data_IF_088868158246
#
_entry.id   IF_088868158246
#
_cell.length_a   1.000
_cell.length_b   1.000
_cell.length_c   1.000
_cell.angle_alpha   90.00
_cell.angle_beta   90.00
_cell.angle_gamma   90.00
#
_symmetry.space_group_name_H-M   'P 1'
#
loop_
_entity.id
_entity.type
_entity.pdbx_description
1 polymer ?
#
# COMPACT_ATOMS: atom_id res chain seq x y z
N UNK A 1 22.63 0.26 -23.19
CA UNK A 1 21.26 0.65 -23.83
C UNK A 1 20.81 1.92 -23.36
N UNK A 2 20.82 2.81 -23.86
CA UNK A 2 20.07 4.26 -23.52
C UNK A 2 18.51 3.98 -24.17
N UNK A 3 17.52 5.01 -23.28
CA UNK A 3 16.20 4.96 -23.41
C UNK A 3 16.02 6.22 -23.38
N UNK A 4 15.34 7.13 -24.03
CA UNK A 4 14.51 8.72 -23.72
C UNK A 4 13.48 8.60 -22.94
N UNK A 5 13.04 9.36 -22.17
CA UNK A 5 11.87 9.09 -21.36
C UNK A 5 11.21 10.34 -22.03
N UNK A 6 9.67 10.40 -22.40
CA UNK A 6 9.02 10.52 -23.27
C UNK A 6 7.65 11.18 -22.84
N UNK A 7 6.92 10.15 -21.68
CA UNK A 7 6.15 10.43 -21.46
C UNK A 7 5.97 10.77 -19.74
N UNK A 8 6.75 10.99 -18.95
CA UNK A 8 6.76 11.11 -17.43
C UNK A 8 6.80 12.44 -17.36
N UNK A 9 6.07 12.96 -16.42
CA UNK A 9 5.76 14.72 -16.40
C UNK A 9 6.94 14.88 -15.32
N UNK A 10 7.42 15.69 -16.18
CA UNK A 10 8.37 16.57 -15.28
C UNK A 10 9.72 15.67 -15.28
N UNK A 11 9.81 15.00 -16.20
CA UNK A 11 11.39 14.13 -16.65
C UNK A 11 11.58 13.72 -18.13
N UNK A 12 10.54 14.77 -19.02
CA UNK A 12 10.60 14.28 -20.04
C UNK A 12 12.16 14.65 -20.77
N UNK A 13 12.74 14.36 -21.69
CA UNK A 13 13.92 14.51 -22.70
C UNK A 13 15.57 14.14 -21.71
N UNK A 14 14.98 13.36 -20.30
CA UNK A 14 15.98 12.73 -19.48
C UNK A 14 16.50 11.38 -20.45
N UNK A 15 17.41 10.90 -19.97
CA UNK A 15 18.16 9.74 -20.74
C UNK A 15 18.15 8.78 -19.55
N UNK A 16 17.44 7.34 -19.70
CA UNK A 16 17.95 6.36 -18.88
C UNK A 16 18.96 5.56 -19.62
N UNK A 17 20.46 4.95 -18.90
CA UNK A 17 21.08 5.00 -19.57
C UNK A 17 21.58 3.34 -18.55
N UNK A 18 21.15 1.54 -19.68
CA UNK A 18 21.46 0.83 -18.40
C UNK A 18 23.06 0.01 -19.27
N UNK A 19 23.70 0.17 -18.21
CA UNK A 19 25.28 -0.39 -17.87
C UNK A 19 25.54 -1.67 -17.49
N UNK A 20 25.36 -2.73 -18.10
CA UNK A 20 25.47 -4.37 -17.56
C UNK A 20 26.43 -4.67 -17.06
N UNK A 21 27.58 -3.99 -17.96
CA UNK A 21 28.97 -4.82 -16.94
C UNK A 21 29.02 -4.22 -15.81
N UNK A 22 28.08 -3.21 -15.40
CA UNK A 22 28.32 -2.48 -14.16
C UNK A 22 27.10 -2.57 -13.06
N UNK A 23 25.88 -3.17 -14.03
CA UNK A 23 25.19 -3.81 -13.09
C UNK A 23 24.26 -2.43 -12.76
N UNK A 24 24.22 -1.56 -13.55
CA UNK A 24 23.25 0.12 -12.62
C UNK A 24 23.01 0.26 -14.03
N UNK A 25 21.56 0.87 -13.79
CA UNK A 25 21.15 2.34 -14.64
C UNK A 25 21.50 3.49 -14.31
N UNK A 26 21.88 4.46 -14.83
CA UNK A 26 22.22 5.87 -14.81
C UNK A 26 21.01 6.90 -15.46
N UNK A 27 20.96 7.96 -14.75
CA UNK A 27 19.71 8.91 -14.84
C UNK A 27 20.62 10.01 -15.35
N UNK A 28 20.15 10.27 -16.64
CA UNK A 28 21.03 12.01 -17.24
C UNK A 28 20.01 12.96 -17.41
N UNK A 29 20.32 14.26 -17.76
CA UNK A 29 19.35 15.38 -17.47
C UNK A 29 20.00 15.22 -19.43
N UNK A 30 18.79 16.08 -20.01
CA UNK A 30 18.52 16.06 -21.56
C UNK A 30 19.83 16.78 -22.01
N UNK A 31 20.94 17.37 -21.59
CA UNK A 31 22.37 17.80 -21.66
C UNK A 31 22.78 16.74 -21.22
N UNK A 32 22.74 15.93 -20.87
CA UNK A 32 23.86 14.75 -21.00
C UNK A 32 24.31 14.58 -19.77
N UNK A 33 23.84 15.35 -18.19
CA UNK A 33 24.65 15.50 -16.83
C UNK A 33 24.15 13.93 -16.17
N UNK A 34 25.34 13.30 -15.57
CA UNK A 34 24.56 12.39 -14.10
C UNK A 34 23.94 12.88 -13.11
N UNK A 35 22.35 12.80 -13.25
CA UNK A 35 21.79 12.78 -12.32
C UNK A 35 21.50 11.97 -10.88
N UNK A 36 22.17 10.91 -11.56
CA UNK A 36 21.89 9.83 -10.15
C UNK A 36 21.70 8.32 -11.30
N UNK A 37 22.01 7.21 -10.11
CA UNK A 37 22.65 6.09 -10.45
C UNK A 37 22.18 5.23 -9.62
N UNK A 38 21.27 4.10 -9.97
CA UNK A 38 20.95 2.90 -9.07
C UNK A 38 21.22 1.28 -9.72
N UNK A 39 21.94 0.45 -8.56
CA UNK A 39 22.24 -0.79 -9.04
C UNK A 39 21.26 -1.59 -9.63
N UNK A 40 21.19 -2.56 -10.45
CA UNK A 40 19.95 -3.71 -10.81
C UNK A 40 19.57 -4.01 -9.50
N UNK A 41 19.98 -4.38 -8.51
CA UNK A 41 20.00 -5.27 -7.28
C UNK A 41 18.73 -4.41 -6.34
N UNK A 42 18.74 -3.14 -6.49
CA UNK A 42 17.88 -2.21 -5.13
C UNK A 42 16.77 -1.94 -6.87
N UNK A 43 17.00 -2.10 -8.09
CA UNK A 43 15.92 -1.94 -8.83
C UNK A 43 14.68 -2.98 -9.09
N UNK A 44 15.31 -4.70 -8.56
CA UNK A 44 15.13 -5.75 -8.95
C UNK A 44 14.04 -5.63 -7.41
N UNK A 45 15.14 -5.54 -6.09
CA UNK A 45 14.52 -5.44 -4.79
C UNK A 45 12.85 -4.50 -5.17
N UNK A 46 13.38 -3.30 -5.45
CA UNK A 46 11.99 -2.34 -5.81
C UNK A 46 11.22 -2.85 -6.90
N UNK A 47 11.20 -3.43 -7.97
CA UNK A 47 10.11 -4.20 -8.61
C UNK A 47 9.44 -5.95 -7.72
N UNK A 48 10.48 -6.38 -6.95
CA UNK A 48 9.84 -7.80 -6.21
C UNK A 48 9.35 -7.26 -4.95
N UNK A 49 9.74 -5.67 -4.20
CA UNK A 49 9.17 -5.60 -3.53
C UNK A 49 7.73 -4.99 -3.51
N UNK A 50 7.49 -5.87 -4.43
CA UNK A 50 5.98 -5.77 -5.38
C UNK A 50 5.18 -4.62 -4.73
N UNK A 51 5.19 -3.79 -4.85
CA UNK A 51 4.74 -2.88 -5.60
C UNK A 51 2.99 -3.06 -5.85
N UNK A 52 2.65 -3.86 -4.64
CA UNK A 52 1.03 -4.09 -4.28
C UNK A 52 0.81 -1.82 -4.41
N UNK A 53 1.99 -1.76 -3.93
CA UNK A 53 1.38 -0.07 -3.92
C UNK A 53 1.86 0.53 -5.08
N UNK A 54 2.56 0.02 -6.33
CA UNK A 54 3.32 0.97 -7.25
C UNK A 54 2.10 0.72 -8.38
N UNK A 55 2.26 -0.50 -8.76
CA UNK A 55 1.36 -1.32 -9.32
C UNK A 55 -0.14 -0.67 -9.62
N UNK A 56 -0.63 -0.75 -8.07
CA UNK A 56 -2.26 -0.02 -8.20
C UNK A 56 -2.67 1.56 -7.69
N UNK A 57 -1.16 2.13 -7.49
CA UNK A 57 -1.32 3.39 -6.89
C UNK A 57 -2.05 4.19 -8.13
N UNK A 58 -1.71 4.78 -9.10
CA UNK A 58 -2.37 5.00 -10.08
C UNK A 58 -3.97 4.17 -10.52
N UNK A 59 -4.07 2.83 -10.10
CA UNK A 59 -5.72 2.48 -10.14
C UNK A 59 -6.40 2.89 -9.26
N UNK A 60 -6.04 3.45 -7.79
CA UNK A 60 -6.33 3.54 -6.66
C UNK A 60 -7.32 4.61 -6.27
N UNK A 61 -8.83 4.89 -6.20
CA UNK A 61 -9.77 5.53 -5.94
C UNK A 61 -9.07 6.27 -4.78
N UNK A 62 -8.42 6.03 -4.04
CA UNK A 62 -7.97 6.68 -2.80
C UNK A 62 -6.79 5.65 -1.89
N UNK A 63 -6.09 6.80 -1.36
CA UNK A 63 -4.92 7.20 -0.73
C UNK A 63 -4.68 6.11 0.46
N UNK A 64 -3.66 5.24 1.20
CA UNK A 64 -3.27 4.36 1.77
C UNK A 64 -2.52 5.12 2.96
N UNK A 65 -2.58 4.68 4.19
CA UNK A 65 -1.33 5.64 5.04
C UNK A 65 -0.80 3.63 5.63
N UNK A 66 0.29 3.38 5.74
CA UNK A 66 0.43 2.92 7.04
C UNK A 66 -0.03 2.80 8.33
N UNK A 67 -1.02 2.07 8.93
CA UNK A 67 -1.19 2.47 10.50
C UNK A 67 -1.18 1.24 11.27
N UNK A 68 -1.02 1.01 12.27
CA UNK A 68 -1.06 -0.07 12.95
C UNK A 68 -2.46 0.18 13.80
N UNK A 69 -3.60 -0.10 13.72
CA UNK A 69 -5.02 -0.12 15.03
C UNK A 69 -5.84 -1.32 15.08
N UNK A 70 -6.06 -1.65 16.21
CA UNK A 70 -6.82 -3.13 16.76
C UNK A 70 -7.93 -3.28 15.67
N UNK A 71 -7.90 -4.18 14.89
CA UNK A 71 -9.19 -4.54 14.43
C UNK A 71 -9.64 -6.15 14.58
N UNK A 72 -11.24 -5.90 14.88
CA UNK A 72 -11.93 -6.98 15.11
C UNK A 72 -13.16 -7.47 13.78
N UNK A 73 -12.53 -8.81 13.55
CA UNK A 73 -12.99 -9.31 12.08
C UNK A 73 -13.91 -10.94 12.31
N UNK A 74 -15.14 -10.70 11.62
CA UNK A 74 -16.14 -11.98 12.04
C UNK A 74 -16.26 -12.03 10.59
N UNK A 75 -16.32 -13.80 10.60
CA UNK A 75 -16.55 -14.88 9.26
C UNK A 75 -17.90 -14.91 9.24
N UNK A 76 -18.01 -15.21 7.45
CA UNK A 76 -19.67 -15.92 7.41
C UNK A 76 -20.49 -16.73 8.75
N UNK A 77 -19.57 -17.34 9.16
CA UNK A 77 -19.82 -18.64 9.81
C UNK A 77 -19.89 -18.22 11.65
N UNK A 78 -19.44 -16.59 11.77
CA UNK A 78 -19.19 -16.38 13.12
C UNK A 78 -18.79 -16.13 13.78
N UNK A 79 -17.49 -16.76 13.39
CA UNK A 79 -15.96 -16.48 13.98
C UNK A 79 -15.84 -15.46 14.37
N UNK A 80 -15.12 -14.86 15.69
CA UNK A 80 -14.54 -13.57 15.81
C UNK A 80 -12.80 -13.81 15.83
N UNK A 81 -12.14 -12.68 15.22
CA UNK A 81 -10.82 -12.95 15.43
C UNK A 81 -10.49 -11.70 15.81
N UNK A 82 -9.60 -11.07 16.76
CA UNK A 82 -8.60 -9.90 16.86
C UNK A 82 -7.14 -9.98 15.98
N UNK A 83 -6.96 -8.68 15.61
CA UNK A 83 -5.43 -8.52 14.60
C UNK A 83 -5.63 -6.82 15.15
N UNK A 84 -4.33 -6.63 14.66
CA UNK A 84 -4.14 -5.71 13.85
C UNK A 84 -3.60 -5.28 12.64
N UNK A 85 -4.10 -3.88 11.87
CA UNK A 85 -4.18 -3.75 10.57
C UNK A 85 -2.32 -3.52 10.59
N UNK A 86 -1.81 -3.53 8.95
CA UNK A 86 -0.71 -3.10 8.51
C UNK A 86 -0.78 -2.08 7.77
N UNK A 87 -2.02 -1.29 7.20
CA UNK A 87 -2.42 -0.11 6.30
C UNK A 87 -3.77 0.09 6.40
N UNK A 88 -3.96 1.30 6.05
CA UNK A 88 -5.67 1.85 6.13
C UNK A 88 -5.84 2.79 5.41
N UNK A 89 -7.01 2.86 4.90
CA UNK A 89 -7.26 3.53 3.81
C UNK A 89 -8.79 3.59 3.29
N UNK A 90 -9.72 4.74 2.67
CA UNK A 90 -11.06 5.15 2.50
C UNK A 90 -11.76 3.95 1.98
N UNK A 91 -11.05 3.14 0.97
CA UNK A 91 -11.50 1.40 0.45
C UNK A 91 -11.38 0.31 1.11
N UNK A 92 -10.38 0.29 2.23
CA UNK A 92 -10.27 -0.93 3.04
C UNK A 92 -8.98 -1.18 3.76
N UNK A 93 -8.90 -1.76 4.39
CA UNK A 93 -7.90 -1.96 5.63
C UNK A 93 -7.07 -3.43 5.04
N UNK A 94 -5.42 -3.24 5.46
CA UNK A 94 -4.59 -4.95 5.13
C UNK A 94 -4.43 -5.10 7.14
N UNK A 95 -5.21 -6.69 7.18
CA UNK A 95 -5.26 -6.93 8.46
C UNK A 95 -4.10 -8.34 8.48
N UNK A 96 -3.37 -8.23 9.43
CA UNK A 96 -2.03 -9.39 9.86
C UNK A 96 -3.16 -10.42 9.98
N UNK A 97 -2.49 -11.70 9.70
CA UNK A 97 -2.99 -12.68 10.03
C UNK A 97 -2.07 -13.77 9.28
N UNK A 98 -1.59 -14.89 10.50
CA UNK A 98 -1.00 -15.77 9.87
C UNK A 98 -1.87 -17.13 9.35
N UNK A 99 -3.20 -17.20 9.64
CA UNK A 99 -4.00 -17.87 8.36
C UNK A 99 -5.28 -16.68 7.79
N UNK A 100 -4.82 -16.29 6.46
CA UNK A 100 -5.45 -15.46 5.89
C UNK A 100 -6.70 -15.79 5.27
N UNK A 101 -8.09 -15.49 5.20
CA UNK A 101 -9.26 -15.89 5.01
C UNK A 101 -8.78 -16.08 3.10
N UNK A 102 -9.29 -16.34 2.52
CA UNK A 102 -9.64 -17.00 1.15
C UNK A 102 -10.39 -15.63 0.14
N UNK A 103 -9.54 -14.93 -1.00
CA UNK A 103 -9.79 -14.34 -2.01
C UNK A 103 -11.57 -14.48 -2.18
N UNK A 104 -12.22 -13.73 -2.02
CA UNK A 104 -13.86 -13.38 -2.24
C UNK A 104 -14.70 -13.74 -0.80
N UNK A 105 -14.10 -13.89 0.42
CA UNK A 105 -14.44 -13.94 1.64
C UNK A 105 -15.40 -13.06 1.66
N UNK A 106 -16.50 -13.07 2.47
CA UNK A 106 -17.13 -11.83 3.05
C UNK A 106 -17.06 -11.40 4.31
N UNK A 107 -16.82 -10.72 5.04
CA UNK A 107 -16.41 -10.17 6.47
C UNK A 107 -17.34 -8.76 7.36
N UNK A 108 -17.54 -9.37 8.12
CA UNK A 108 -17.50 -7.37 8.94
C UNK A 108 -16.43 -7.53 9.91
N UNK A 109 -15.92 -5.95 9.84
CA UNK A 109 -14.86 -5.75 10.35
C UNK A 109 -15.31 -4.18 11.40
N UNK A 110 -14.57 -4.50 12.59
CA UNK A 110 -14.74 -3.23 13.63
C UNK A 110 -13.58 -2.94 14.01
N UNK A 111 -12.89 -1.50 13.86
CA UNK A 111 -12.19 -0.98 14.50
C UNK A 111 -12.07 0.32 15.37
N UNK A 112 -11.59 1.08 15.45
CA UNK A 112 -11.26 3.06 15.66
C UNK A 112 -10.20 3.49 15.75
N UNK A 113 -10.19 4.45 15.35
CA UNK A 113 -9.02 5.22 15.26
C UNK A 113 -7.78 5.62 15.80
N UNK A 114 -6.86 6.01 16.23
CA UNK A 114 -5.80 6.41 17.31
C UNK A 114 -6.71 8.11 18.13
N UNK A 115 -6.75 8.80 17.04
CA UNK A 115 -7.39 10.17 17.19
C UNK A 115 -8.45 10.05 18.42
N UNK A 116 -9.44 8.71 17.82
CA UNK A 116 -11.14 8.59 19.02
C UNK A 116 -11.06 6.98 18.93
N UNK A 117 -9.97 6.72 19.83
CA UNK A 117 -9.93 5.35 20.25
C UNK A 117 -11.65 4.94 20.88
N UNK A 118 -12.49 5.64 21.43
CA UNK A 118 -13.93 5.38 21.55
C UNK A 118 -14.94 5.19 20.82
N UNK A 119 -14.48 5.79 19.46
CA UNK A 119 -15.63 5.67 18.84
C UNK A 119 -15.50 4.13 17.71
N UNK A 120 -15.87 3.15 17.80
CA UNK A 120 -15.98 1.78 16.66
C UNK A 120 -16.51 2.21 15.54
N UNK A 121 -16.09 2.01 14.38
CA UNK A 121 -16.41 1.89 13.20
C UNK A 121 -16.64 0.72 12.80
N UNK A 122 -17.96 0.60 12.24
CA UNK A 122 -18.31 -0.95 11.38
C UNK A 122 -18.45 -0.76 10.25
N UNK A 123 -17.74 -1.89 9.57
CA UNK A 123 -18.16 -1.93 8.07
C UNK A 123 -18.33 -3.28 7.59
N UNK A 124 -18.52 -3.86 6.41
CA UNK A 124 -18.50 -4.82 5.74
C UNK A 124 -17.86 -5.25 4.60
N UNK A 125 -16.96 -6.06 4.45
CA UNK A 125 -16.02 -6.14 3.53
C UNK A 125 -15.81 -7.35 2.39
N UNK A 126 -14.58 -8.00 1.75
CA UNK A 126 -14.41 -8.76 1.00
C UNK A 126 -13.20 -8.80 0.72
N UNK A 127 -12.64 -10.11 1.46
CA UNK A 127 -10.46 -9.93 0.97
C UNK A 127 -11.01 -10.06 -0.59
N UNK A 128 -9.98 -9.08 -1.01
CA UNK A 128 -9.56 -8.76 -2.53
C UNK A 128 -8.15 -9.86 -2.70
N UNK A 129 -7.49 -9.67 -1.74
CA UNK A 129 -6.10 -10.51 -2.05
C UNK A 129 -5.54 -11.00 -0.46
N UNK A 130 -4.45 -11.68 -0.68
CA UNK A 130 -3.73 -12.55 0.71
C UNK A 130 -2.06 -12.19 0.47
N UNK A 131 -1.72 -12.26 1.27
CA UNK A 131 0.07 -12.39 1.32
C UNK A 131 -0.19 -13.59 2.27
N UNK A 132 0.60 -14.95 1.95
CA UNK A 132 0.72 -16.01 2.51
C UNK A 132 2.13 -15.87 3.25
N UNK A 133 2.87 -15.56 2.51
CA UNK A 133 4.09 -15.50 3.63
C UNK A 133 4.89 -13.61 3.79
N UNK A 134 5.45 -13.80 4.49
CA UNK A 134 6.12 -12.61 4.79
C UNK A 134 7.21 -12.07 4.36
N UNK A 135 7.25 -11.03 3.81
CA UNK A 135 8.12 -10.45 2.45
C UNK A 135 8.59 -9.52 3.20
N UNK A 136 9.98 -9.69 3.18
CA UNK A 136 10.94 -8.74 4.02
C UNK A 136 10.47 -9.00 5.55
N UNK A 137 11.66 -8.40 6.48
CA UNK A 137 11.47 -7.98 7.75
C UNK A 137 10.50 -7.56 8.34
N UNK A 138 9.66 -6.66 7.24
CA UNK A 138 8.71 -5.86 7.49
C UNK A 138 7.45 -6.07 7.50
N UNK A 139 7.12 -6.73 6.33
CA UNK A 139 5.31 -7.18 6.30
C UNK A 139 5.24 -8.75 6.63
N UNK A 140 3.95 -8.31 7.31
CA UNK A 140 3.88 -9.47 7.97
C UNK A 140 2.76 -10.51 7.15
N UNK A 141 2.60 -12.06 7.17
CA UNK A 141 1.40 -12.14 6.70
C UNK A 141 -0.09 -11.62 6.80
N UNK A 142 -1.21 -11.57 5.76
CA UNK A 142 -2.59 -10.95 5.98
C UNK A 142 -3.43 -11.34 4.75
N UNK A 143 -4.17 -10.62 4.96
CA UNK A 143 -5.28 -10.15 3.72
C UNK A 143 -5.79 -8.68 3.56
N UNK A 144 -5.59 -8.43 2.33
CA UNK A 144 -6.20 -7.02 2.53
C UNK A 144 -7.71 -7.18 1.75
N UNK A 145 -8.19 -6.26 2.46
CA UNK A 145 -9.92 -6.12 2.34
C UNK A 145 -10.42 -5.06 1.93
N UNK A 146 -11.32 -4.95 1.14
CA UNK A 146 -12.21 -4.35 0.58
C UNK A 146 -13.35 -3.69 1.25
N UNK A 147 -13.54 -2.81 1.31
CA UNK A 147 -14.99 -2.40 2.33
C UNK A 147 -16.44 -2.21 1.22
N UNK A 148 -16.87 -3.30 1.17
CA UNK A 148 -18.35 -3.28 0.57
C UNK A 148 -19.58 -2.78 1.14
N UNK A 149 -19.54 -1.99 2.25
CA UNK A 149 -20.25 -1.00 3.09
C UNK A 149 -19.69 -0.86 4.04
N UNK A 150 -19.34 0.43 3.94
CA UNK A 150 -19.15 1.67 5.10
C UNK A 150 -20.13 2.82 5.33
N UNK A 151 -19.90 3.47 6.51
CA UNK A 151 -21.20 4.72 7.02
C UNK A 151 -20.24 5.86 6.15
N UNK A 152 -20.88 6.58 5.60
CA UNK A 152 -19.94 7.87 4.73
C UNK A 152 -18.86 9.00 5.86
N UNK A 153 -19.58 8.64 6.86
CA UNK A 153 -18.97 9.73 8.10
C UNK A 153 -17.71 8.73 8.07
N UNK A 154 -17.52 7.68 8.24
CA UNK A 154 -16.48 6.74 8.68
C UNK A 154 -15.76 6.73 7.74
N UNK A 155 -16.02 6.77 6.31
CA UNK A 155 -15.46 6.74 5.20
C UNK A 155 -14.48 8.06 5.38
N UNK A 156 -15.46 9.31 5.19
CA UNK A 156 -14.30 10.68 5.45
C UNK A 156 -13.32 11.16 6.54
N UNK A 157 -13.58 10.35 7.52
CA UNK A 157 -13.20 10.36 8.60
C UNK A 157 -11.75 9.57 8.29
N UNK A 158 -11.60 8.76 7.18
CA UNK A 158 -10.66 7.88 7.35
C UNK A 158 -9.78 8.42 6.24
N UNK A 159 -10.54 9.13 5.19
CA UNK A 159 -9.73 9.75 3.93
C UNK A 159 -9.16 11.19 5.05
N UNK A 160 -9.26 11.69 6.24
CA UNK A 160 -9.33 13.09 6.54
C UNK A 160 -8.28 12.29 7.30
N UNK A 161 -7.95 11.25 8.00
CA UNK A 161 -6.56 10.65 8.64
C UNK A 161 -5.72 10.28 7.85
N UNK A 162 -5.93 9.76 6.65
CA UNK A 162 -4.52 8.97 5.76
C UNK A 162 -4.30 10.30 4.89
N UNK A 163 -4.98 11.36 5.10
CA UNK A 163 -4.30 12.85 4.19
C UNK A 163 -3.41 13.44 4.91
N UNK A 164 -3.61 13.32 6.82
CA UNK A 164 -2.97 13.96 7.34
C UNK A 164 -1.98 13.14 7.61
N UNK A 165 -1.46 11.54 7.83
CA UNK A 165 -0.73 10.97 7.69
C UNK A 165 0.45 11.11 6.72
N UNK A 166 -0.32 11.19 5.43
CA UNK A 166 0.56 11.23 4.12
C UNK A 166 1.22 12.31 4.31
N UNK A 167 0.81 13.80 4.54
CA UNK A 167 1.16 15.21 4.86
C UNK A 167 2.11 14.99 5.44
N UNK A 168 1.98 14.48 6.93
CA UNK A 168 3.39 14.34 7.76
C UNK A 168 4.40 14.09 7.68
N UNK A 169 4.55 12.82 6.53
CA UNK A 169 5.80 11.90 5.87
C UNK A 169 6.57 12.64 5.48
N UNK A 170 5.65 13.63 4.59
CA UNK A 170 6.63 14.34 3.04
C UNK A 170 6.95 15.95 3.97
N UNK A 171 7.13 15.99 5.22
CA UNK A 171 7.13 16.91 5.51
C UNK A 171 8.88 16.86 6.91
N UNK A 172 9.00 15.41 6.71
CA UNK A 172 10.39 14.75 7.43
C UNK A 172 11.30 14.19 6.47
#
# INVERSE_FOLDING_TARGET
MKLTVITAEGHEGKVLEMNADREVIMLHSATGELLGALPWGTIIEQILAGDDDMRFSHARSHPRAPLAVKVRYTTPEGKQFDSLTGGIGAGGLFIESSTPLAPGTELSVEFALPDRPWEKYKATAKVAWIRNKPERHLLFPGMGIQFTNIDEKARKELIDLVDALNRSRLAT
#
